data_IF_450319821147
#
_entry.id   IF_450319821147
#
_cell.length_a   1.000
_cell.length_b   1.000
_cell.length_c   1.000
_cell.angle_alpha   90.00
_cell.angle_beta   90.00
_cell.angle_gamma   90.00
#
_symmetry.space_group_name_H-M   'P 1'
#
loop_
_entity.id
_entity.type
_entity.pdbx_description
1 polymer ?
#
# COMPACT_ATOMS: atom_id res chain seq x y z
N UNK A 1 -34.39 28.89 33.76
CA UNK A 1 -33.13 28.01 33.11
C UNK A 1 -31.82 28.08 33.93
N UNK A 2 -31.42 27.29 34.79
CA UNK A 2 -29.69 27.49 34.87
C UNK A 2 -28.72 26.92 33.98
N UNK A 3 -28.42 28.35 33.17
CA UNK A 3 -26.85 28.38 32.33
C UNK A 3 -25.62 27.19 32.84
N UNK A 4 -25.46 26.25 32.41
CA UNK A 4 -24.00 25.73 33.10
C UNK A 4 -22.95 26.49 32.47
N UNK A 5 -21.65 26.86 32.98
CA UNK A 5 -20.49 27.31 32.65
C UNK A 5 -19.65 26.52 31.64
N UNK A 6 -19.30 26.52 30.77
CA UNK A 6 -18.34 25.89 30.05
C UNK A 6 -16.82 25.34 30.53
N UNK A 7 -16.85 25.85 31.51
CA UNK A 7 -15.72 25.63 32.39
C UNK A 7 -15.88 23.98 33.25
N UNK A 8 -17.13 24.27 33.47
CA UNK A 8 -17.89 22.92 34.30
C UNK A 8 -18.69 22.16 33.83
N UNK A 9 -18.78 22.45 32.13
CA UNK A 9 -19.16 21.37 31.46
C UNK A 9 -17.50 20.91 30.94
N UNK A 10 -16.23 21.28 30.78
CA UNK A 10 -15.16 20.77 30.79
C UNK A 10 -14.68 19.98 31.81
N UNK A 11 -15.10 20.41 33.08
CA UNK A 11 -14.42 19.40 34.01
C UNK A 11 -15.51 18.32 34.18
N UNK A 12 -16.71 18.60 33.98
CA UNK A 12 -17.57 16.88 33.90
C UNK A 12 -17.15 16.04 32.78
N UNK A 13 -16.77 16.36 31.77
CA UNK A 13 -16.15 15.59 30.43
C UNK A 13 -15.09 15.21 30.80
N UNK A 14 -14.18 15.83 31.19
CA UNK A 14 -12.85 15.32 32.26
C UNK A 14 -12.82 14.59 33.35
N UNK A 15 -13.53 14.27 33.89
CA UNK A 15 -13.82 12.92 35.15
C UNK A 15 -14.66 12.42 34.23
N UNK A 16 -15.44 12.32 33.67
CA UNK A 16 -15.94 10.93 32.92
C UNK A 16 -15.10 11.18 31.83
N UNK A 17 -14.13 11.14 31.57
CA UNK A 17 -13.03 10.40 30.73
C UNK A 17 -13.55 10.99 29.10
N UNK A 18 -14.53 12.03 29.24
CA UNK A 18 -14.99 11.81 27.58
C UNK A 18 -14.72 13.24 27.08
N UNK A 19 -13.72 12.58 25.49
CA UNK A 19 -13.47 13.39 24.46
C UNK A 19 -14.27 13.82 23.35
N UNK A 20 -15.11 14.73 23.40
CA UNK A 20 -16.16 15.39 22.12
C UNK A 20 -15.70 15.65 21.06
N UNK A 21 -14.08 16.00 21.07
CA UNK A 21 -13.64 17.07 20.22
C UNK A 21 -12.79 15.88 19.72
N UNK A 22 -12.59 14.33 19.90
CA UNK A 22 -11.76 13.47 19.33
C UNK A 22 -12.59 12.73 18.16
N UNK A 23 -12.73 12.41 17.28
CA UNK A 23 -12.87 11.66 16.00
C UNK A 23 -12.46 10.44 16.14
N UNK A 24 -12.52 9.39 16.52
CA UNK A 24 -12.19 8.07 15.73
C UNK A 24 -12.62 7.25 14.90
N UNK A 25 -12.31 6.98 13.96
CA UNK A 25 -12.54 6.54 12.67
C UNK A 25 -12.68 4.65 13.23
N UNK A 26 -14.07 4.29 12.63
CA UNK A 26 -13.99 2.58 12.91
C UNK A 26 -14.71 2.30 11.28
N UNK A 27 -14.15 0.94 10.85
CA UNK A 27 -14.63 0.27 9.87
C UNK A 27 -15.95 -0.29 10.04
N UNK A 28 -17.46 -0.30 9.25
CA UNK A 28 -18.37 -0.73 9.87
C UNK A 28 -18.44 -2.35 9.03
N UNK A 29 -18.74 -3.19 9.30
CA UNK A 29 -18.52 -4.43 8.49
C UNK A 29 -20.24 -4.40 8.14
N UNK A 30 -20.31 -4.30 6.43
CA UNK A 30 -21.26 -3.87 5.75
C UNK A 30 -21.02 -5.06 4.18
N UNK A 31 -20.49 -5.82 4.46
CA UNK A 31 -20.19 -6.92 3.40
C UNK A 31 -20.60 -8.47 4.77
N UNK A 32 -21.64 -8.64 3.76
CA UNK A 32 -22.59 -9.99 4.55
C UNK A 32 -21.33 -11.17 4.53
N UNK A 33 -20.50 -11.12 3.70
CA UNK A 33 -19.53 -12.01 3.18
C UNK A 33 -18.28 -12.31 3.81
N UNK A 34 -18.02 -11.35 4.55
CA UNK A 34 -16.88 -10.50 5.15
C UNK A 34 -16.14 -11.74 5.89
N UNK A 35 -16.17 -12.80 6.81
CA UNK A 35 -15.70 -13.56 7.78
C UNK A 35 -15.02 -14.62 6.18
N UNK A 36 -16.07 -14.71 5.51
CA UNK A 36 -15.72 -15.89 3.90
C UNK A 36 -14.27 -15.20 3.80
N UNK A 37 -14.71 -14.13 3.13
CA UNK A 37 -13.32 -13.43 2.12
C UNK A 37 -12.03 -13.17 3.16
N UNK A 38 -12.06 -12.72 4.21
CA UNK A 38 -11.33 -12.53 5.37
C UNK A 38 -10.25 -14.18 5.42
N UNK A 39 -11.18 -15.22 5.68
CA UNK A 39 -10.54 -16.32 5.98
C UNK A 39 -10.34 -16.87 4.52
N UNK A 40 -10.50 -16.59 3.32
CA UNK A 40 -9.64 -16.82 2.03
C UNK A 40 -8.44 -15.97 2.05
N UNK A 41 -8.04 -15.19 2.07
CA UNK A 41 -7.07 -14.22 2.60
C UNK A 41 -5.76 -14.34 3.50
N UNK A 42 -6.64 -15.06 5.16
CA UNK A 42 -6.01 -15.28 5.87
C UNK A 42 -5.30 -16.89 5.35
N UNK A 43 -6.19 -17.77 4.21
CA UNK A 43 -5.58 -18.74 4.14
C UNK A 43 -4.04 -18.89 3.49
N UNK A 44 -4.30 -17.65 1.92
CA UNK A 44 -3.23 -17.22 1.72
C UNK A 44 -2.17 -16.80 2.18
N UNK A 45 -1.87 -16.60 3.27
CA UNK A 45 -0.17 -15.59 4.15
C UNK A 45 -0.15 -17.16 4.62
N UNK A 46 -1.59 -18.02 5.22
CA UNK A 46 -1.17 -19.09 6.06
C UNK A 46 0.02 -20.43 5.05
N UNK A 47 -0.17 -20.38 3.62
CA UNK A 47 0.11 -21.17 2.75
C UNK A 47 1.73 -20.68 2.65
N UNK A 48 1.77 -19.24 2.53
CA UNK A 48 3.03 -18.63 2.52
C UNK A 48 3.51 -19.33 3.24
N UNK A 49 3.44 -18.85 4.60
CA UNK A 49 4.31 -19.01 6.17
C UNK A 49 4.41 -20.79 6.06
N UNK A 50 4.14 -21.55 5.64
CA UNK A 50 4.16 -22.63 5.38
C UNK A 50 5.40 -23.01 4.30
N UNK A 51 5.57 -21.93 3.80
CA UNK A 51 6.78 -22.10 2.74
C UNK A 51 8.32 -22.06 3.03
N UNK A 52 8.44 -21.24 4.30
CA UNK A 52 9.04 -20.90 5.27
C UNK A 52 9.77 -22.14 6.32
N UNK A 53 10.98 -22.44 6.31
CA UNK A 53 11.37 -23.17 7.72
C UNK A 53 11.73 -22.48 8.91
N UNK A 54 12.08 -23.04 10.34
CA UNK A 54 11.67 -22.31 11.76
C UNK A 54 12.65 -21.31 11.85
N UNK A 55 13.99 -21.03 10.75
CA UNK A 55 15.17 -19.95 10.79
C UNK A 55 14.37 -19.01 9.75
N UNK A 56 13.30 -18.71 8.95
CA UNK A 56 12.70 -18.14 8.04
C UNK A 56 13.07 -17.62 6.97
N UNK A 57 14.09 -19.33 6.38
CA UNK A 57 14.47 -19.56 5.11
C UNK A 57 13.26 -20.07 4.06
N UNK A 58 13.55 -19.60 3.06
CA UNK A 58 12.38 -20.37 1.88
C UNK A 58 12.84 -21.48 1.37
N UNK A 59 12.00 -22.42 1.74
CA UNK A 59 12.09 -23.77 1.19
C UNK A 59 11.84 -24.17 -0.06
N UNK A 60 13.08 -24.63 -0.62
CA UNK A 60 12.97 -24.76 -1.93
C UNK A 60 12.18 -25.67 -2.51
N UNK A 61 11.15 -25.46 -3.77
CA UNK A 61 10.30 -25.82 -4.12
C UNK A 61 10.61 -27.37 -4.56
N UNK A 62 9.86 -28.32 -4.93
CA UNK A 62 10.07 -29.26 -5.39
C UNK A 62 10.32 -29.40 -7.02
N UNK A 63 10.91 -30.09 -7.95
CA UNK A 63 11.02 -30.21 -9.48
C UNK A 63 9.88 -30.27 -9.94
N UNK A 64 8.81 -31.28 -9.57
CA UNK A 64 7.58 -31.01 -9.93
C UNK A 64 6.00 -30.08 -9.26
N UNK A 65 6.93 -29.02 -8.86
CA UNK A 65 5.25 -28.37 -7.89
C UNK A 65 5.68 -27.16 -8.77
N UNK A 66 4.12 -26.60 -9.22
CA UNK A 66 4.20 -25.43 -9.62
C UNK A 66 4.63 -24.40 -8.75
N UNK A 67 5.40 -23.60 -9.43
CA UNK A 67 5.57 -21.97 -8.41
C UNK A 67 4.74 -21.32 -8.67
N UNK A 68 4.38 -20.84 -7.13
CA UNK A 68 3.53 -19.56 -7.03
C UNK A 68 4.17 -17.98 -6.05
N UNK A 69 4.14 -17.37 -7.20
CA UNK A 69 4.95 -15.99 -6.44
C UNK A 69 3.23 -15.35 -5.66
N UNK A 70 3.88 -14.80 -4.71
CA UNK A 70 3.13 -14.33 -3.62
C UNK A 70 2.99 -12.95 -3.51
N UNK A 71 2.20 -11.91 -4.04
CA UNK A 71 2.64 -10.11 -3.91
C UNK A 71 1.43 -9.97 -3.07
N UNK A 72 1.88 -9.04 -2.49
CA UNK A 72 1.15 -7.68 -2.05
C UNK A 72 1.25 -6.20 -2.52
N UNK A 73 0.09 -5.87 -3.13
CA UNK A 73 0.12 -4.39 -3.82
C UNK A 73 -0.69 -3.43 -3.37
N UNK A 74 -0.30 -2.52 -3.21
CA UNK A 74 -0.70 -0.77 -3.25
C UNK A 74 -0.49 0.00 -3.83
N UNK A 75 -1.21 1.53 -3.95
CA UNK A 75 -1.27 2.33 -4.62
C UNK A 75 -0.88 3.82 -3.08
N UNK A 76 0.03 4.24 -3.53
CA UNK A 76 0.72 5.49 -2.88
C UNK A 76 0.00 6.62 -4.09
N UNK A 77 -1.09 7.46 -3.86
CA UNK A 77 -1.23 8.77 -4.69
C UNK A 77 -0.89 9.60 -4.44
N UNK A 78 -0.87 10.85 -4.47
CA UNK A 78 -0.62 11.69 -4.27
C UNK A 78 0.90 12.79 -3.56
N UNK A 79 1.93 11.77 -4.01
CA UNK A 79 3.32 12.00 -3.42
C UNK A 79 3.33 13.84 -3.68
N UNK A 80 3.92 14.41 -2.86
CA UNK A 80 4.02 15.96 -3.34
C UNK A 80 5.64 15.74 -4.11
N UNK A 81 5.69 16.09 -4.79
CA UNK A 81 7.11 16.80 -5.16
C UNK A 81 7.23 17.85 -5.52
N UNK A 82 8.55 18.19 -4.31
CA UNK A 82 9.04 19.73 -3.89
C UNK A 82 10.58 19.59 -4.61
N UNK A 83 10.85 20.71 -4.53
CA UNK A 83 12.14 21.22 -4.95
C UNK A 83 12.30 22.43 -3.87
N UNK A 84 14.18 22.51 -3.37
CA UNK A 84 14.46 23.65 -2.52
C UNK A 84 14.31 25.06 -3.03
N UNK A 85 14.41 26.36 -2.42
CA UNK A 85 14.52 27.42 -3.35
C UNK A 85 16.14 27.69 -3.45
N UNK A 86 16.61 27.15 -2.72
CA UNK A 86 18.07 27.67 -2.84
C UNK A 86 19.01 26.17 -2.31
N UNK A 87 20.11 26.18 -2.56
CA UNK A 87 21.16 24.93 -1.90
C UNK A 87 20.92 24.80 -0.52
N UNK A 88 21.09 23.82 0.17
CA UNK A 88 21.75 23.67 1.82
C UNK A 88 22.98 24.03 1.96
N UNK A 89 22.65 24.74 3.22
CA UNK A 89 24.09 25.41 4.23
C UNK A 89 24.33 23.92 4.68
N UNK A 90 25.86 23.60 4.02
CA UNK A 90 26.27 22.66 4.56
C UNK A 90 27.29 23.08 6.37
N UNK A 91 26.95 21.95 6.73
CA UNK A 91 27.59 22.16 8.73
C UNK A 91 28.73 23.23 8.73
N UNK A 92 29.30 24.06 9.34
CA UNK A 92 30.37 24.94 9.78
C UNK A 92 30.43 24.72 11.21
N UNK A 93 31.89 25.39 11.48
CA UNK A 93 32.34 25.63 13.50
C UNK A 93 30.79 25.94 14.05
N UNK A 94 29.68 26.88 13.40
CA UNK A 94 29.10 27.38 14.28
C UNK A 94 27.58 26.58 14.53
N UNK A 95 27.25 25.80 13.31
CA UNK A 95 26.52 24.89 13.03
C UNK A 95 26.59 23.65 12.79
N UNK A 96 26.69 22.58 13.30
CA UNK A 96 26.42 21.65 13.34
C UNK A 96 25.86 20.54 12.35
N UNK A 97 24.47 21.06 11.73
CA UNK A 97 23.45 20.46 11.41
C UNK A 97 23.35 20.69 9.61
N UNK A 98 22.88 20.90 8.69
CA UNK A 98 22.31 20.90 7.78
C UNK A 98 21.30 22.06 8.13
N UNK A 99 21.28 23.23 7.26
CA UNK A 99 20.68 24.20 7.09
C UNK A 99 19.53 24.26 5.88
N UNK A 100 18.42 23.67 5.88
CA UNK A 100 17.38 23.68 4.81
C UNK A 100 16.83 25.33 4.95
N UNK A 101 16.49 26.09 3.60
CA UNK A 101 15.45 27.08 3.27
C UNK A 101 14.09 26.37 4.01
N UNK A 102 13.18 27.30 4.90
CA UNK A 102 11.85 26.51 4.58
C UNK A 102 10.48 26.56 3.54
N UNK A 103 11.32 27.47 2.93
CA UNK A 103 10.55 27.48 1.37
C UNK A 103 10.68 26.61 0.61
N UNK A 104 10.04 26.26 -0.13
CA UNK A 104 9.85 25.09 -1.17
C UNK A 104 8.76 25.11 -2.53
N UNK A 105 9.40 24.71 -3.89
CA UNK A 105 8.60 25.32 -5.27
C UNK A 105 7.57 23.55 -5.26
N UNK A 106 6.82 23.75 -5.38
CA UNK A 106 6.18 22.77 -5.78
C UNK A 106 6.20 22.11 -6.90
N UNK A 107 6.57 20.93 -7.76
CA UNK A 107 6.92 20.91 -8.68
C UNK A 107 5.39 19.49 -9.09
N UNK A 108 4.52 19.51 -8.02
CA UNK A 108 3.31 18.88 -8.97
C UNK A 108 2.94 17.42 -8.01
N UNK A 109 2.64 16.12 -7.98
CA UNK A 109 1.88 14.68 -7.53
C UNK A 109 2.49 13.60 -8.34
N UNK A 110 3.11 13.18 -7.78
CA UNK A 110 3.33 11.54 -8.48
C UNK A 110 2.51 10.62 -7.58
N UNK A 111 2.46 9.43 -8.38
CA UNK A 111 1.76 8.45 -7.61
C UNK A 111 2.97 6.83 -7.60
N UNK A 112 2.77 5.89 -6.61
CA UNK A 112 3.88 5.01 -6.80
C UNK A 112 2.81 3.57 -6.85
N UNK A 113 2.74 2.92 -7.89
CA UNK A 113 1.92 1.85 -7.40
C UNK A 113 3.34 0.85 -6.83
N UNK A 114 2.88 -0.39 -5.78
CA UNK A 114 3.59 -1.01 -5.77
C UNK A 114 3.69 -2.41 -4.84
N UNK A 115 4.41 -3.26 -5.95
CA UNK A 115 4.07 -4.87 -5.29
C UNK A 115 5.65 -4.94 -4.46
N UNK A 116 4.91 -5.89 -3.32
CA UNK A 116 6.18 -6.45 -2.61
C UNK A 116 5.77 -8.03 -2.81
N UNK A 117 6.91 -8.59 -3.63
CA UNK A 117 6.99 -10.45 -3.23
C UNK A 117 7.42 -10.89 -1.92
N UNK A 118 6.21 -11.54 -1.48
CA UNK A 118 6.19 -11.84 0.34
C UNK A 118 7.15 -12.66 0.10
N UNK A 119 7.69 -13.63 -0.69
CA UNK A 119 8.11 -14.83 -0.74
C UNK A 119 9.82 -14.05 -0.32
N UNK A 120 10.00 -13.36 -1.02
CA UNK A 120 11.87 -12.81 -1.10
C UNK A 120 11.90 -11.30 -0.68
N UNK A 121 10.73 -11.12 -0.19
CA UNK A 121 10.68 -9.40 0.37
C UNK A 121 10.97 -8.19 -1.02
N UNK A 122 11.32 -8.58 -2.14
CA UNK A 122 11.97 -8.00 -3.44
C UNK A 122 10.61 -6.17 -3.78
N UNK A 123 10.74 -5.20 -3.34
CA UNK A 123 9.68 -4.14 -4.25
C UNK A 123 9.73 -3.66 -5.35
N UNK A 124 8.87 -4.00 -5.93
CA UNK A 124 8.59 -3.93 -7.47
C UNK A 124 7.80 -2.46 -7.37
N UNK A 125 8.55 -1.50 -7.88
CA UNK A 125 8.16 -0.15 -7.86
C UNK A 125 7.36 0.37 -9.65
N UNK A 126 6.64 0.86 -9.07
CA UNK A 126 5.99 2.17 -10.81
C UNK A 126 5.45 3.25 -10.15
N UNK A 127 6.54 4.27 -10.49
CA UNK A 127 6.16 5.81 -10.23
C UNK A 127 5.41 6.13 -12.07
N UNK A 128 4.52 7.32 -11.35
CA UNK A 128 3.51 7.97 -12.91
C UNK A 128 3.03 8.94 -12.18
N UNK A 129 2.09 9.85 -13.05
CA UNK A 129 1.71 10.73 -12.53
C UNK A 129 0.06 10.27 -12.10
N UNK A 130 -0.04 9.15 -12.88
CA UNK A 130 -1.58 8.90 -12.52
C UNK A 130 -1.74 7.57 -11.67
N UNK A 131 -2.91 6.77 -11.08
CA UNK A 131 -2.81 5.44 -10.74
C UNK A 131 -3.93 5.36 -11.12
N UNK A 132 -4.25 4.96 -12.52
CA UNK A 132 -5.94 4.96 -13.53
C UNK A 132 -5.07 3.25 -13.92
N UNK A 133 -6.28 2.25 -14.56
CA UNK A 133 -6.37 1.66 -14.56
C UNK A 133 -5.22 0.79 -15.99
N UNK A 134 -4.83 2.10 -16.74
CA UNK A 134 -3.26 2.10 -17.60
C UNK A 134 -2.62 1.84 -16.53
N UNK A 135 -1.61 2.69 -15.85
CA UNK A 135 -0.33 2.52 -15.27
C UNK A 135 -1.06 1.11 -14.25
N UNK A 136 -2.15 0.53 -13.93
CA UNK A 136 -2.52 -0.67 -13.58
C UNK A 136 -1.93 -1.78 -14.52
N UNK A 137 -1.92 -1.75 -15.50
CA UNK A 137 -2.36 -2.98 -16.17
C UNK A 137 -0.72 -2.56 -16.63
N UNK A 138 0.15 -1.57 -16.85
CA UNK A 138 1.26 -1.58 -17.01
C UNK A 138 2.41 -2.14 -15.88
N UNK A 139 1.90 -2.16 -14.42
CA UNK A 139 2.21 -2.51 -13.66
C UNK A 139 2.22 -4.27 -13.55
N UNK A 140 1.14 -5.06 -14.12
CA UNK A 140 0.98 -6.29 -14.34
C UNK A 140 1.88 -6.89 -15.44
N UNK A 141 2.26 -5.49 -16.35
CA UNK A 141 2.92 -6.32 -17.42
C UNK A 141 4.51 -6.34 -16.98
N UNK A 142 5.05 -5.42 -16.20
CA UNK A 142 6.15 -5.21 -15.44
C UNK A 142 6.38 -6.80 -14.60
N UNK A 143 5.38 -6.98 -13.54
CA UNK A 143 5.48 -8.54 -13.14
C UNK A 143 5.50 -9.83 -13.98
N UNK A 144 4.14 -9.39 -15.13
CA UNK A 144 4.48 -10.96 -16.54
C UNK A 144 6.12 -11.27 -16.69
N UNK A 145 6.36 -9.71 -16.75
CA UNK A 145 8.08 -9.32 -17.83
C UNK A 145 8.75 -10.25 -16.71
N UNK A 146 8.82 -10.16 -15.29
CA UNK A 146 9.65 -10.40 -14.17
C UNK A 146 9.89 -12.01 -14.18
N UNK A 147 8.88 -12.64 -14.17
CA UNK A 147 8.72 -14.12 -13.61
C UNK A 147 8.67 -15.21 -14.65
N UNK A 148 9.31 -16.31 -14.43
CA UNK A 148 8.70 -16.75 -15.73
C UNK A 148 7.68 -17.43 -16.37
N UNK A 149 7.78 -17.31 -17.10
CA UNK A 149 5.92 -17.89 -17.85
C UNK A 149 5.69 -19.10 -17.27
N UNK A 150 6.13 -20.37 -16.75
CA UNK A 150 5.76 -21.29 -16.08
C UNK A 150 5.36 -20.86 -15.30
N UNK A 151 5.58 -19.78 -14.36
CA UNK A 151 5.10 -19.63 -13.11
C UNK A 151 4.43 -18.91 -12.76
N UNK A 152 3.09 -19.16 -11.34
CA UNK A 152 2.02 -18.51 -11.26
C UNK A 152 2.24 -16.98 -10.41
N UNK A 153 1.56 -15.82 -10.21
CA UNK A 153 1.82 -15.02 -9.80
C UNK A 153 0.42 -14.58 -9.00
N UNK A 154 0.15 -14.34 -7.52
CA UNK A 154 -0.77 -14.66 -6.89
C UNK A 154 -0.57 -12.87 -6.32
N UNK A 155 -1.91 -12.11 -6.53
CA UNK A 155 -2.17 -10.40 -5.92
C UNK A 155 -2.98 -10.80 -4.57
N UNK A 156 -2.27 -10.13 -3.60
CA UNK A 156 -3.23 -9.35 -2.95
C UNK A 156 -3.44 -8.01 -3.28
N UNK A 157 -4.76 -7.98 -3.17
CA UNK A 157 -4.80 -5.98 -3.38
C UNK A 157 -5.67 -5.87 -2.78
N UNK A 158 -6.25 -4.62 -2.51
CA UNK A 158 -7.70 -4.39 -1.84
C UNK A 158 -8.84 -4.34 -3.04
N UNK A 159 -10.02 -4.11 -2.69
CA UNK A 159 -10.90 -3.73 -3.59
C UNK A 159 -11.12 -2.45 -4.43
N UNK A 160 -10.35 -1.85 -4.64
CA UNK A 160 -10.30 -0.68 -5.52
C UNK A 160 -10.93 -1.06 -7.02
N UNK A 161 -11.99 -0.02 -7.67
CA UNK A 161 -12.24 -0.50 -8.87
C UNK A 161 -11.60 -0.87 -9.93
N UNK A 162 -10.50 0.09 -9.70
CA UNK A 162 -9.46 0.10 -10.71
C UNK A 162 -8.68 -1.29 -11.35
N UNK A 163 -9.00 -2.12 -10.35
CA UNK A 163 -8.58 -3.36 -10.08
C UNK A 163 -9.39 -4.46 -10.70
N UNK A 164 -11.03 -4.14 -11.21
CA UNK A 164 -11.93 -5.00 -11.82
C UNK A 164 -12.67 -4.47 -12.78
N UNK A 165 -11.25 -2.97 -13.97
CA UNK A 165 -12.22 -2.58 -14.38
C UNK A 165 -12.28 -3.07 -15.86
N UNK A 166 -13.16 -2.71 -16.63
CA UNK A 166 -12.91 -3.14 -18.11
C UNK A 166 -12.65 -3.34 -18.89
N UNK A 167 -11.02 -2.41 -18.83
CA UNK A 167 -10.02 -2.53 -19.34
C UNK A 167 -8.97 -3.68 -19.18
N UNK A 168 -8.95 -3.79 -18.01
CA UNK A 168 -8.12 -5.00 -17.20
C UNK A 168 -8.59 -6.31 -17.90
N UNK A 169 -10.04 -6.55 -18.13
CA UNK A 169 -10.90 -7.99 -18.71
C UNK A 169 -10.21 -7.95 -20.71
N UNK A 170 -10.37 -6.46 -21.20
CA UNK A 170 -10.37 -6.32 -22.43
C UNK A 170 -8.62 -6.78 -23.26
N UNK A 171 -8.15 -6.38 -22.19
CA UNK A 171 -5.97 -6.60 -22.35
C UNK A 171 -6.07 -7.92 -22.20
N UNK A 172 -7.13 -8.14 -21.01
CA UNK A 172 -6.71 -10.12 -21.01
C UNK A 172 -7.20 -11.25 -22.13
N UNK A 173 -8.24 -10.51 -22.65
CA UNK A 173 -8.78 -11.32 -23.49
C UNK A 173 -7.99 -11.37 -24.88
N UNK A 174 -7.31 -10.28 -25.33
CA UNK A 174 -6.49 -9.49 -26.56
C UNK A 174 -5.04 -9.99 -25.89
N UNK A 175 -4.87 -10.47 -25.16
CA UNK A 175 -3.31 -10.75 -24.74
C UNK A 175 -3.51 -12.37 -23.78
N UNK A 176 -3.33 -13.04 -25.01
CA UNK A 176 -3.45 -14.62 -24.17
C UNK A 176 -2.11 -14.64 -23.03
N UNK A 177 -1.48 -14.06 -22.89
CA UNK A 177 -0.15 -13.52 -21.79
C UNK A 177 -0.03 -13.44 -20.46
N UNK A 178 -1.45 -12.56 -19.91
CA UNK A 178 -1.90 -12.47 -18.53
C UNK A 178 -2.06 -13.76 -17.71
N UNK A 179 -1.26 -14.41 -17.01
CA UNK A 179 -1.15 -15.61 -15.67
C UNK A 179 -1.89 -15.24 -14.62
#
# INVERSE_FOLDING_TARGET
MSTISQSKVRTILEEADIKPNKITYYCENRDPDFDQKMHNVLLVYKQLSLQFDEKGQLIPFKEDEQVVHVLSYDEKPGIQAIANTTEDLLPDENHKTVSRDYEYKRLGTISLLAGIDLQTGEAIPLVKDKHSSKEYIEFLKILDSKYPETDRIRLVLDNLKVHSSCLLYTSDAADDSLR
#
